data_IF_994981626874
#
_entry.id   IF_994981626874
#
_cell.length_a   1.000
_cell.length_b   1.000
_cell.length_c   1.000
_cell.angle_alpha   90.00
_cell.angle_beta   90.00
_cell.angle_gamma   90.00
#
_symmetry.space_group_name_H-M   'P 1'
#
loop_
_entity.id
_entity.type
_entity.pdbx_description
1 polymer ?
#
# COMPACT_ATOMS: atom_id res chain seq x y z
N UNK A 1 -6.95 -7.59 1.09
CA UNK A 1 -6.33 -8.23 1.43
C UNK A 1 -5.48 -8.59 0.06
N UNK A 2 -4.53 -9.29 -0.08
CA UNK A 2 -3.49 -10.15 -0.33
C UNK A 2 -3.27 -11.17 0.25
N UNK A 3 -3.19 -12.74 -0.19
CA UNK A 3 -3.32 -14.11 0.85
C UNK A 3 -2.09 -14.58 -0.05
N UNK A 4 -1.05 -15.03 1.02
CA UNK A 4 -0.32 -15.89 -0.39
C UNK A 4 0.00 -17.34 0.75
N UNK A 5 0.10 -18.41 -0.05
CA UNK A 5 -0.79 -19.68 0.04
C UNK A 5 0.98 -20.12 0.14
N UNK A 6 1.81 -20.95 0.21
CA UNK A 6 2.96 -20.98 0.42
C UNK A 6 3.31 -22.26 0.52
N UNK A 7 2.19 -23.20 0.45
CA UNK A 7 1.86 -24.76 0.23
C UNK A 7 1.66 -25.17 -1.23
N UNK A 8 1.10 -24.36 -2.23
CA UNK A 8 1.17 -23.74 -3.45
C UNK A 8 1.50 -22.75 -4.26
N UNK A 9 2.11 -22.41 -3.88
CA UNK A 9 3.14 -21.07 -4.42
C UNK A 9 1.69 -20.03 -4.95
N UNK A 10 0.02 -20.24 -4.27
CA UNK A 10 -0.61 -19.22 -4.90
C UNK A 10 -0.85 -18.12 -3.88
N UNK A 11 -2.12 -17.04 -4.98
CA UNK A 11 -2.22 -15.94 -4.14
C UNK A 11 -3.81 -15.87 -4.56
N UNK A 12 -4.20 -15.22 -3.47
CA UNK A 12 -6.04 -14.99 -3.17
C UNK A 12 -6.16 -13.53 -2.53
N UNK A 13 -6.72 -13.20 -3.65
CA UNK A 13 -7.07 -11.87 -2.96
C UNK A 13 -8.88 -11.38 -2.46
N UNK A 14 -9.11 -10.59 -1.87
CA UNK A 14 -9.67 -10.07 -0.55
C UNK A 14 -10.33 -9.11 -0.94
N UNK A 15 -11.46 -8.51 -0.98
CA UNK A 15 -11.88 -7.29 -1.06
C UNK A 15 -13.65 -6.82 -0.14
N UNK A 16 -13.51 -5.96 0.66
CA UNK A 16 -14.89 -5.48 0.90
C UNK A 16 -14.98 -4.10 0.40
N UNK A 17 -16.36 -3.63 -0.16
CA UNK A 17 -16.91 -2.32 -0.45
C UNK A 17 -17.29 -1.82 1.07
N UNK A 18 -16.55 -0.29 1.44
CA UNK A 18 -17.30 0.39 2.56
C UNK A 18 -17.87 1.18 2.03
N UNK A 19 -19.06 1.85 2.23
CA UNK A 19 -19.96 2.46 2.04
C UNK A 19 -19.96 3.41 2.78
N UNK A 20 -19.26 5.11 2.95
CA UNK A 20 -19.77 6.60 3.81
C UNK A 20 -20.18 7.65 2.67
N UNK A 21 -20.80 8.44 3.69
CA UNK A 21 -21.63 9.21 2.91
C UNK A 21 -20.81 10.47 3.67
N UNK A 22 -19.41 10.77 3.13
CA UNK A 22 -18.30 11.93 3.35
C UNK A 22 -17.01 11.81 2.74
N UNK A 23 -16.62 12.92 2.56
CA UNK A 23 -15.08 13.25 2.34
C UNK A 23 -13.64 12.54 3.01
N UNK A 24 -13.57 11.76 2.03
CA UNK A 24 -12.05 11.41 2.60
C UNK A 24 -10.72 12.07 1.18
N UNK A 25 -9.65 12.27 1.86
CA UNK A 25 -8.73 13.27 1.71
C UNK A 25 -8.16 11.93 0.81
N UNK A 26 -8.17 12.05 -0.54
CA UNK A 26 -6.98 11.63 -1.55
C UNK A 26 -5.81 11.69 -1.78
N UNK A 27 -4.68 11.54 -1.16
CA UNK A 27 -3.40 11.98 -1.37
C UNK A 27 -2.61 10.79 -2.23
N UNK A 28 -2.28 11.67 -3.49
CA UNK A 28 -1.12 10.94 -4.17
C UNK A 28 0.04 11.77 -4.82
N UNK A 29 1.18 11.22 -4.76
CA UNK A 29 2.46 11.87 -4.62
C UNK A 29 2.32 11.88 -6.31
N UNK A 30 3.12 12.73 -7.40
CA UNK A 30 3.70 12.51 -8.41
C UNK A 30 5.41 12.28 -8.31
N UNK A 31 5.44 11.21 -9.32
CA UNK A 31 7.13 10.53 -9.02
C UNK A 31 7.80 11.32 -9.87
N UNK A 32 9.43 10.74 -9.92
CA UNK A 32 10.19 11.06 -10.93
C UNK A 32 10.27 9.52 -11.57
N UNK A 33 11.50 9.29 -12.48
CA UNK A 33 11.84 8.24 -13.02
C UNK A 33 12.74 7.30 -11.98
N UNK A 34 13.15 7.93 -10.71
CA UNK A 34 13.82 7.11 -9.55
C UNK A 34 12.55 6.94 -8.87
N UNK A 35 11.70 7.34 -8.50
CA UNK A 35 10.47 7.06 -7.64
C UNK A 35 10.78 8.21 -6.67
N UNK A 36 10.96 9.43 -6.48
CA UNK A 36 11.28 10.48 -5.83
C UNK A 36 10.24 11.45 -5.85
N UNK A 37 9.63 11.86 -4.92
CA UNK A 37 8.13 12.92 -4.87
C UNK A 37 8.97 13.90 -5.39
N UNK A 38 7.90 14.13 -6.28
CA UNK A 38 8.37 15.80 -7.03
C UNK A 38 7.24 16.39 -7.08
N UNK A 39 5.84 15.98 -6.46
CA UNK A 39 4.95 16.78 -5.98
C UNK A 39 3.73 15.68 -4.92
N UNK A 40 2.39 17.10 -4.11
CA UNK A 40 2.03 16.01 -3.83
C UNK A 40 0.11 16.36 -4.31
N UNK A 41 -0.38 15.62 -4.83
CA UNK A 41 -1.81 16.20 -5.48
C UNK A 41 -2.82 15.62 -4.39
N UNK A 42 -3.52 16.61 -3.80
CA UNK A 42 -4.80 16.25 -2.64
C UNK A 42 -6.05 16.63 -3.37
N UNK A 43 -7.16 15.50 -3.22
CA UNK A 43 -8.61 15.67 -3.29
C UNK A 43 -9.11 15.35 -2.38
N UNK A 44 -10.16 15.46 -2.45
CA UNK A 44 -11.42 15.26 -1.72
C UNK A 44 -12.38 14.17 -2.49
N UNK A 45 -12.91 13.28 -1.99
CA UNK A 45 -13.77 11.92 -2.52
C UNK A 45 -14.74 11.57 -1.70
N UNK A 46 -15.74 11.39 -2.01
CA UNK A 46 -17.11 11.23 -1.66
C UNK A 46 -17.54 9.63 -1.84
N UNK A 47 -17.46 8.30 -1.49
CA UNK A 47 -17.66 7.20 -2.17
C UNK A 47 -18.93 6.88 -2.02
N UNK A 48 -19.61 7.26 -1.74
CA UNK A 48 -21.07 7.35 -1.99
C UNK A 48 -21.93 7.96 -2.85
N UNK A 49 -21.06 9.26 -3.23
CA UNK A 49 -21.85 9.86 -4.44
C UNK A 49 -20.43 9.84 -5.50
N UNK A 50 -19.75 9.07 -5.44
CA UNK A 50 -18.69 9.09 -6.30
C UNK A 50 -18.15 10.24 -6.52
N UNK A 51 -18.33 11.17 -6.09
CA UNK A 51 -17.41 12.63 -6.14
C UNK A 51 -16.22 12.82 -6.12
N UNK A 52 -15.64 13.94 -7.14
CA UNK A 52 -13.87 14.40 -6.63
C UNK A 52 -14.20 15.54 -6.58
N UNK A 53 -13.90 16.21 -5.46
CA UNK A 53 -13.71 17.95 -5.70
C UNK A 53 -12.33 17.83 -5.24
N UNK A 54 -11.69 19.29 -5.64
CA UNK A 54 -10.35 20.17 -5.11
C UNK A 54 -10.54 20.10 -3.22
N UNK A 55 -9.30 19.57 -2.49
CA UNK A 55 -9.19 19.55 -1.46
C UNK A 55 -9.14 21.40 -0.67
N UNK A 56 -9.62 21.55 0.34
CA UNK A 56 -9.27 22.71 0.80
C UNK A 56 -9.25 22.49 1.85
N UNK A 57 -7.85 23.09 2.37
CA UNK A 57 -6.44 22.97 3.57
C UNK A 57 -7.76 23.88 4.79
N UNK A 58 -8.28 25.13 4.69
CA UNK A 58 -8.83 25.64 5.08
C UNK A 58 -10.31 25.38 5.27
N UNK A 59 -10.58 24.10 5.30
CA UNK A 59 -12.13 23.54 5.50
C UNK A 59 -12.18 23.41 6.83
N UNK A 60 -12.55 23.73 7.85
CA UNK A 60 -13.19 23.11 9.45
C UNK A 60 -14.47 22.42 9.53
N UNK A 61 -14.61 21.25 9.68
CA UNK A 61 -15.96 20.68 9.82
C UNK A 61 -16.87 20.89 10.78
N UNK A 62 -18.37 21.86 11.30
CA UNK A 62 -18.85 21.57 12.28
C UNK A 62 -18.29 20.72 13.14
N UNK A 63 -18.70 20.98 14.64
CA UNK A 63 -18.47 19.97 15.42
C UNK A 63 -19.75 19.27 15.64
N UNK A 64 -21.03 19.97 15.08
CA UNK A 64 -22.34 19.57 14.69
C UNK A 64 -22.44 18.42 13.47
N UNK A 65 -21.93 18.75 12.24
CA UNK A 65 -21.69 17.92 11.81
C UNK A 65 -20.63 16.86 11.37
N UNK A 66 -19.78 16.80 12.36
CA UNK A 66 -18.90 15.65 12.85
C UNK A 66 -19.81 14.87 13.73
N UNK A 67 -20.23 15.40 14.73
CA UNK A 67 -21.18 14.39 15.79
C UNK A 67 -22.19 13.50 14.77
N UNK A 68 -22.60 14.13 14.11
CA UNK A 68 -23.37 13.09 12.95
C UNK A 68 -22.86 12.30 12.04
N UNK A 69 -21.92 12.36 11.36
CA UNK A 69 -21.12 11.31 10.92
C UNK A 69 -20.35 10.39 12.01
N UNK A 70 -20.24 10.29 12.64
CA UNK A 70 -19.62 9.69 13.61
C UNK A 70 -20.05 8.11 13.44
N UNK A 71 -21.33 8.39 13.67
CA UNK A 71 -22.24 6.43 13.97
C UNK A 71 -21.96 5.62 12.84
N UNK A 72 -21.75 6.97 11.27
CA UNK A 72 -21.15 6.34 10.27
C UNK A 72 -19.65 5.49 10.29
N UNK A 73 -19.12 6.57 10.76
CA UNK A 73 -17.79 6.24 10.97
C UNK A 73 -17.60 5.23 11.49
N UNK A 74 -17.59 4.51 12.70
CA UNK A 74 -17.83 3.83 13.73
C UNK A 74 -18.45 2.30 13.09
N UNK A 75 -19.50 2.37 12.19
CA UNK A 75 -20.01 1.62 11.54
C UNK A 75 -19.30 1.17 10.11
N UNK A 76 -18.60 1.91 9.94
CA UNK A 76 -16.72 1.18 8.77
C UNK A 76 -15.67 0.70 9.27
N UNK A 77 -15.19 0.98 10.83
CA UNK A 77 -14.37 0.70 10.95
C UNK A 77 -15.09 -0.95 11.52
N UNK A 78 -16.24 -0.85 12.16
CA UNK A 78 -16.99 -2.43 12.59
C UNK A 78 -17.01 -3.09 11.43
N UNK A 79 -17.08 -2.84 10.22
CA UNK A 79 -17.06 -3.44 8.90
C UNK A 79 -15.86 -4.25 8.29
N UNK A 80 -15.06 -3.32 9.18
CA UNK A 80 -13.63 -3.34 8.49
C UNK A 80 -12.93 -4.53 9.71
N UNK A 81 -12.97 -4.34 10.58
CA UNK A 81 -12.65 -5.65 11.76
C UNK A 81 -13.89 -6.85 11.47
N UNK A 82 -14.67 -6.64 10.83
CA UNK A 82 -15.26 -7.74 10.83
C UNK A 82 -14.65 -8.47 9.36
N UNK A 83 -14.59 -7.61 8.33
CA UNK A 83 -13.91 -8.47 7.04
C UNK A 83 -12.39 -8.55 7.54
N UNK A 84 -11.78 -8.04 8.10
CA UNK A 84 -10.13 -8.30 9.12
C UNK A 84 -10.34 -9.97 9.64
N UNK A 85 -11.14 -10.02 10.27
CA UNK A 85 -11.44 -11.38 11.06
C UNK A 85 -11.95 -12.46 10.25
N UNK A 86 -12.62 -12.21 9.58
CA UNK A 86 -13.54 -13.20 8.58
C UNK A 86 -11.90 -13.28 7.57
N UNK A 87 -11.67 -12.53 7.30
CA UNK A 87 -10.21 -13.28 5.99
C UNK A 87 -9.22 -14.04 6.77
N UNK A 88 -8.54 -13.48 8.09
CA UNK A 88 -8.00 -14.19 8.58
C UNK A 88 -8.01 -15.51 9.16
N UNK A 89 -9.46 -15.52 9.60
CA UNK A 89 -10.36 -16.73 10.15
C UNK A 89 -10.10 -17.95 9.29
N UNK A 90 -10.99 -17.30 7.54
CA UNK A 90 -11.36 -18.18 6.76
C UNK A 90 -10.25 -18.96 6.19
N UNK A 91 -9.02 -18.58 6.34
CA UNK A 91 -7.67 -18.66 5.45
C UNK A 91 -6.70 -18.67 6.48
N UNK A 92 -6.67 -18.90 7.96
CA UNK A 92 -5.95 -19.33 8.49
C UNK A 92 -4.52 -18.79 8.77
N UNK A 93 -4.49 -17.37 8.66
CA UNK A 93 -3.22 -16.17 8.36
C UNK A 93 -2.50 -16.43 9.57
N UNK A 94 -1.19 -16.80 9.58
CA UNK A 94 -0.05 -16.47 10.08
C UNK A 94 0.49 -15.53 10.13
N UNK A 95 0.73 -14.76 9.32
CA UNK A 95 1.34 -13.62 9.14
C UNK A 95 0.55 -12.07 8.28
N UNK A 96 0.90 -11.25 9.33
CA UNK A 96 0.91 -10.03 8.23
C UNK A 96 1.77 -9.23 7.96
N UNK A 97 1.73 -8.98 7.03
CA UNK A 97 2.80 -8.16 6.23
C UNK A 97 2.57 -6.80 6.10
N UNK A 98 2.85 -5.69 6.31
CA UNK A 98 3.25 -4.06 6.00
C UNK A 98 3.94 -3.77 5.40
N UNK A 99 3.99 -2.66 5.06
CA UNK A 99 4.61 -1.57 4.26
C UNK A 99 4.95 -0.41 4.75
N UNK A 100 5.71 0.04 5.84
CA UNK A 100 5.30 1.37 6.58
C UNK A 100 3.73 1.20 7.24
N UNK A 101 3.80 0.25 8.10
CA UNK A 101 2.22 -0.08 8.50
C UNK A 101 1.36 0.74 9.45
N UNK A 102 2.15 2.19 10.06
CA UNK A 102 1.89 2.74 11.33
C UNK A 102 0.50 3.06 10.99
N UNK A 103 -0.29 3.86 10.07
CA UNK A 103 -1.58 3.95 9.79
C UNK A 103 -2.60 2.95 9.47
N UNK A 104 -1.60 1.48 9.10
CA UNK A 104 -2.59 0.60 8.83
C UNK A 104 -2.92 -0.06 9.59
N UNK A 105 -1.71 -0.27 11.02
CA UNK A 105 -2.26 -0.81 12.37
C UNK A 105 -2.94 0.58 13.31
N UNK A 106 -2.65 1.63 13.00
CA UNK A 106 -4.15 2.22 13.97
C UNK A 106 -5.23 2.52 13.39
N UNK A 107 -5.61 2.14 11.94
CA UNK A 107 -6.73 1.74 11.39
C UNK A 107 -7.38 0.37 11.56
N UNK A 108 -6.91 -0.86 12.04
CA UNK A 108 -7.17 -1.53 12.66
C UNK A 108 -7.45 -1.62 13.89
N UNK A 109 -6.76 -0.80 15.19
CA UNK A 109 -6.89 -0.33 16.18
C UNK A 109 -8.23 -0.39 16.38
N UNK A 110 -8.45 0.93 15.86
CA UNK A 110 -10.43 2.33 15.67
C UNK A 110 -11.26 0.68 15.02
N UNK A 111 -11.09 -0.23 14.15
CA UNK A 111 -11.65 -1.08 13.31
C UNK A 111 -11.94 -2.41 14.75
N UNK A 112 -11.37 -2.45 16.03
CA UNK A 112 -11.40 -3.18 17.35
C UNK A 112 -10.86 -4.38 16.27
N UNK A 113 -9.68 -4.46 15.54
CA UNK A 113 -9.01 -5.62 14.96
C UNK A 113 -7.57 -6.00 15.94
N UNK A 114 -7.93 -6.85 16.79
CA UNK A 114 -6.55 -7.51 17.15
C UNK A 114 -5.19 -8.00 16.37
N UNK A 115 -4.33 -7.51 16.47
CA UNK A 115 -3.20 -7.92 16.11
C UNK A 115 -2.34 -8.98 17.28
N UNK A 116 -2.82 -9.62 18.03
CA UNK A 116 -2.37 -9.97 19.31
C UNK A 116 -2.62 -12.04 19.03
N UNK A 117 -1.43 -12.30 18.63
CA UNK A 117 -1.56 -13.87 18.19
C UNK A 117 -1.22 -14.21 16.65
N UNK A 118 -1.18 -12.84 15.71
CA UNK A 118 -0.77 -13.27 14.90
C UNK A 118 0.57 -12.69 14.53
N UNK A 119 1.65 -12.94 14.03
CA UNK A 119 3.09 -12.75 13.23
C UNK A 119 2.89 -11.74 13.10
N UNK A 120 3.51 -10.39 13.05
CA UNK A 120 3.67 -9.28 12.06
C UNK A 120 5.31 -8.65 11.27
N UNK A 121 5.06 -8.50 10.54
CA UNK A 121 6.22 -8.18 9.70
C UNK A 121 6.28 -6.31 9.42
N UNK A 122 6.83 -5.54 8.83
CA UNK A 122 6.73 -4.31 8.19
C UNK A 122 8.12 -4.42 7.40
N UNK A 123 8.32 -4.48 6.32
CA UNK A 123 9.42 -4.59 5.40
C UNK A 123 10.45 -3.18 5.23
N UNK A 124 9.61 -2.08 5.42
CA UNK A 124 9.90 -0.57 5.12
C UNK A 124 10.77 -0.40 6.55
N UNK A 125 10.61 -1.11 7.53
CA UNK A 125 11.55 -1.01 9.11
C UNK A 125 13.09 -2.14 8.74
N UNK A 126 12.29 -3.18 8.20
CA UNK A 126 13.24 -4.57 7.59
C UNK A 126 14.28 -4.23 6.81
N UNK A 127 14.02 -3.46 5.98
CA UNK A 127 14.72 -3.06 4.43
C UNK A 127 15.53 -1.72 5.36
N UNK A 128 14.75 -0.63 5.75
CA UNK A 128 15.87 0.36 6.51
C UNK A 128 16.79 0.12 7.40
N UNK A 129 17.03 -1.40 8.21
CA UNK A 129 17.98 -2.44 8.66
C UNK A 129 18.99 -2.80 8.26
N UNK A 130 18.81 -3.00 6.57
CA UNK A 130 19.69 -3.81 5.96
C UNK A 130 20.23 -2.51 4.81
N UNK A 131 19.69 -1.30 4.58
CA UNK A 131 20.51 -0.53 3.36
C UNK A 131 21.06 0.56 4.12
N UNK A 132 19.89 1.09 5.45
CA UNK A 132 20.10 2.24 6.37
C UNK A 132 19.62 3.60 5.73
N UNK A 133 18.70 3.06 4.84
CA UNK A 133 18.02 4.95 4.13
C UNK A 133 16.71 4.09 4.29
N UNK A 134 15.55 5.14 4.58
CA UNK A 134 13.87 4.60 4.43
C UNK A 134 13.44 4.78 2.85
N UNK A 135 13.31 3.58 2.42
CA UNK A 135 12.87 3.30 1.23
C UNK A 135 10.90 3.61 1.02
N UNK A 136 10.48 4.40 -0.03
CA UNK A 136 9.34 4.28 -0.33
C UNK A 136 8.95 2.85 -1.26
N UNK A 137 7.45 2.74 -1.23
CA UNK A 137 7.10 1.65 -1.95
C UNK A 137 7.64 1.91 -3.51
N UNK A 138 7.69 2.58 -3.60
CA UNK A 138 7.77 3.09 -5.11
C UNK A 138 9.42 2.92 -5.47
N UNK A 139 10.39 3.39 -4.75
CA UNK A 139 11.83 2.98 -5.08
C UNK A 139 11.62 1.40 -4.55
N UNK A 140 11.12 0.57 -3.92
CA UNK A 140 11.33 -0.30 -3.39
C UNK A 140 10.79 -1.36 -5.02
N UNK A 141 9.49 -0.43 -5.77
CA UNK A 141 9.04 -1.33 -6.71
C UNK A 141 10.06 -1.24 -7.78
N UNK A 142 10.53 -0.23 -8.19
CA UNK A 142 11.70 -0.32 -9.48
C UNK A 142 12.61 -1.02 -9.37
N UNK A 143 13.18 -1.21 -8.14
CA UNK A 143 14.17 -1.71 -7.83
C UNK A 143 13.67 -3.51 -8.06
N UNK A 144 12.82 -4.09 -7.35
CA UNK A 144 12.37 -5.67 -7.48
C UNK A 144 11.73 -5.86 -8.92
N UNK A 145 11.42 -4.34 -9.83
CA UNK A 145 11.21 -4.26 -10.98
C UNK A 145 9.93 -4.48 -11.27
N UNK A 146 8.85 -4.23 -10.47
CA UNK A 146 7.63 -4.35 -10.41
C UNK A 146 7.25 -3.92 -11.62
N UNK A 147 5.91 -4.67 -12.40
CA UNK A 147 4.97 -4.17 -13.03
C UNK A 147 3.78 -5.36 -13.26
N UNK A 148 2.88 -4.73 -14.00
CA UNK A 148 1.73 -5.78 -14.34
C UNK A 148 1.26 -5.51 -16.18
N UNK A 149 0.82 -6.65 -16.42
CA UNK A 149 0.39 -6.88 -17.23
C UNK A 149 -0.91 -7.65 -17.53
N UNK A 150 -1.90 -7.05 -17.90
CA UNK A 150 -3.46 -7.72 -18.08
C UNK A 150 -3.52 -8.11 -16.87
N UNK A 151 -3.86 -9.38 -16.36
CA UNK A 151 -4.15 -9.99 -14.83
C UNK A 151 -3.21 -10.39 -13.97
N UNK A 152 -1.70 -9.97 -14.65
CA UNK A 152 -0.51 -10.34 -14.08
C UNK A 152 0.16 -9.26 -13.45
N UNK A 153 0.74 -10.01 -12.22
CA UNK A 153 1.81 -9.00 -11.16
C UNK A 153 2.77 -9.56 -11.78
N UNK A 154 4.03 -8.99 -11.74
CA UNK A 154 5.36 -9.43 -11.85
C UNK A 154 6.53 -8.49 -11.54
N UNK A 155 7.38 -9.29 -10.30
CA UNK A 155 8.66 -8.78 -9.94
C UNK A 155 9.72 -9.52 -11.28
N UNK A 156 11.04 -8.92 -10.76
CA UNK A 156 11.86 -9.60 -11.29
C UNK A 156 12.33 -10.80 -11.23
N UNK A 157 12.00 -11.93 -9.98
CA UNK A 157 11.86 -13.48 -9.76
C UNK A 157 10.56 -13.91 -10.02
N UNK A 158 9.49 -12.95 -9.48
CA UNK A 158 7.77 -13.77 -9.27
C UNK A 158 6.89 -13.23 -10.22
N UNK A 159 6.04 -14.35 -10.31
CA UNK A 159 5.15 -13.60 -11.51
C UNK A 159 3.73 -14.58 -10.95
N UNK A 160 2.67 -13.65 -10.80
CA UNK A 160 1.23 -14.46 -10.33
C UNK A 160 0.17 -14.01 -11.15
N UNK A 161 -0.87 -14.57 -11.36
CA UNK A 161 -2.53 -14.16 -11.86
C UNK A 161 -3.30 -13.51 -10.44
N UNK A 162 -3.35 -12.79 -10.83
CA UNK A 162 -4.98 -11.98 -10.50
C UNK A 162 -6.16 -12.00 -10.85
N UNK A 163 -6.98 -12.37 -9.69
CA UNK A 163 -8.52 -12.81 -10.98
C UNK A 163 -9.14 -11.05 -10.84
N UNK A 164 -9.79 -11.70 -12.71
CA UNK A 164 -10.21 -10.49 -13.19
C UNK A 164 -10.92 -9.40 -12.80
N UNK A 165 -11.78 -9.48 -11.62
CA UNK A 165 -12.06 -7.89 -10.77
C UNK A 165 -11.04 -7.66 -9.91
N UNK A 166 -10.18 -7.70 -10.16
CA UNK A 166 -8.60 -7.20 -9.35
C UNK A 166 -8.20 -6.39 -10.14
N UNK A 167 -7.90 -6.58 -11.18
CA UNK A 167 -7.35 -5.97 -12.43
C UNK A 167 -7.21 -4.37 -12.81
N UNK A 168 -8.62 -3.62 -12.60
CA UNK A 168 -8.76 -1.86 -12.35
C UNK A 168 -7.90 -1.55 -11.45
N UNK A 169 -8.10 -2.44 -10.41
CA UNK A 169 -7.16 -1.78 -8.61
C UNK A 169 -5.40 -1.98 -8.95
N UNK A 170 -5.13 -2.94 -9.38
CA UNK A 170 -3.83 -2.80 -9.37
C UNK A 170 -2.50 -1.89 -9.86
N UNK A 171 -3.08 -0.49 -10.43
CA UNK A 171 -2.88 0.37 -10.23
C UNK A 171 -2.05 0.98 -8.78
N UNK A 172 -0.50 1.63 -9.10
CA UNK A 172 -0.22 2.41 -8.00
C UNK A 172 -1.12 3.34 -6.97
N UNK A 173 -0.93 2.89 -5.78
CA UNK A 173 -1.53 4.04 -4.99
C UNK A 173 -2.89 3.60 -4.83
N UNK A 174 -3.44 2.62 -5.40
CA UNK A 174 -4.71 1.80 -5.25
C UNK A 174 -4.26 0.82 -4.18
N UNK A 175 -5.25 0.77 -2.98
CA UNK A 175 -5.04 -0.26 -1.94
C UNK A 175 -4.83 -1.68 -2.24
N UNK A 176 -5.33 -2.10 -3.62
CA UNK A 176 -5.07 -3.41 -4.07
C UNK A 176 -3.36 -3.69 -4.66
N UNK A 177 -3.15 -2.46 -5.32
CA UNK A 177 -1.49 -2.21 -5.96
C UNK A 177 -0.56 -2.18 -5.04
N UNK A 178 -0.81 -1.68 -4.18
CA UNK A 178 -0.14 -1.53 -3.02
C UNK A 178 0.03 -2.57 -2.44
N UNK A 179 -0.97 -3.25 -2.12
CA UNK A 179 -0.75 -4.97 -1.31
C UNK A 179 -0.11 -5.27 -2.13
N UNK A 180 -0.29 -5.62 -3.71
CA UNK A 180 0.61 -6.89 -4.66
C UNK A 180 1.97 -5.96 -4.72
N UNK A 181 2.73 -4.62 -4.72
CA UNK A 181 3.64 -4.52 -4.65
C UNK A 181 4.75 -5.26 -3.32
N UNK A 182 3.86 -4.69 -1.92
CA UNK A 182 4.33 -5.40 -0.86
C UNK A 182 4.62 -6.83 -0.85
N UNK A 183 3.50 -7.38 -1.71
CA UNK A 183 3.91 -8.98 -1.51
C UNK A 183 5.00 -9.23 -2.53
N UNK A 184 4.98 -8.85 -3.41
CA UNK A 184 6.56 -9.42 -4.54
C UNK A 184 7.65 -8.71 -3.93
N UNK A 185 7.56 -7.40 -3.45
CA UNK A 185 8.79 -7.10 -2.34
C UNK A 185 9.00 -8.23 -1.28
N UNK A 186 8.22 -8.66 -0.45
CA UNK A 186 8.59 -9.60 0.74
C UNK A 186 8.84 -11.00 0.12
N UNK A 187 8.00 -11.54 -1.21
CA UNK A 187 8.83 -12.45 -1.74
C UNK A 187 10.23 -12.29 -2.52
N UNK A 188 10.14 -10.98 -3.18
CA UNK A 188 11.86 -10.71 -3.44
C UNK A 188 12.64 -10.72 -2.42
N UNK A 189 12.61 -10.23 -1.31
CA UNK A 189 13.41 -10.35 0.03
C UNK A 189 13.26 -11.05 0.82
N UNK A 190 12.40 -11.95 0.98
CA UNK A 190 12.83 -13.05 1.56
C UNK A 190 13.27 -14.10 0.91
N UNK A 191 13.38 -14.29 -0.66
CA UNK A 191 13.99 -15.58 -1.58
C UNK A 191 15.10 -14.80 -2.01
N UNK A 192 15.41 -13.28 -2.08
CA UNK A 192 16.62 -13.20 -3.10
C UNK A 192 17.03 -12.05 -2.06
N UNK A 193 16.94 -11.53 -0.58
CA UNK A 193 17.45 -11.03 0.38
C UNK A 193 18.85 -10.04 -0.06
N UNK A 194 20.06 -10.89 -0.50
CA UNK A 194 21.54 -9.81 -0.52
C UNK A 194 21.32 -9.45 -1.73
N UNK A 195 21.02 -9.95 -3.37
CA UNK A 195 20.96 -9.33 -4.11
C UNK A 195 19.22 -8.04 -4.26
N UNK A 196 18.68 -8.48 -3.42
CA UNK A 196 17.77 -6.89 -3.17
C UNK A 196 18.35 -5.87 -2.45
N UNK A 197 19.11 -6.30 -1.37
CA UNK A 197 19.47 -5.21 -0.82
C UNK A 197 20.84 -4.44 -1.53
N UNK A 198 21.54 -4.75 -1.90
CA UNK A 198 22.52 -4.99 -3.26
C UNK A 198 21.95 -4.07 -4.16
N UNK A 199 20.69 -4.30 -4.80
CA UNK A 199 20.32 -3.28 -5.65
C UNK A 199 19.72 -2.29 -5.33
N UNK A 200 18.81 -1.94 -4.08
CA UNK A 200 18.38 -1.03 -3.27
C UNK A 200 19.52 0.03 -2.97
N UNK A 201 20.70 -0.17 -2.11
CA UNK A 201 21.62 0.31 -2.14
C UNK A 201 22.15 0.82 -3.39
N UNK A 202 22.35 0.17 -4.62
CA UNK A 202 22.72 0.81 -5.80
C UNK A 202 21.76 1.50 -6.31
N UNK A 203 20.53 1.88 -6.43
CA UNK A 203 19.38 2.48 -6.38
C UNK A 203 19.48 3.94 -5.75
N UNK A 204 20.02 3.86 -4.34
CA UNK A 204 19.77 5.04 -3.73
C UNK A 204 21.07 5.39 -3.72
N UNK A 205 22.39 4.99 -4.21
CA UNK A 205 23.42 5.64 -4.47
C UNK A 205 23.24 6.77 -5.72
N UNK A 206 22.63 6.13 -6.79
CA UNK A 206 22.44 6.62 -7.84
C UNK A 206 21.89 8.12 -7.82
N UNK A 207 20.43 7.69 -6.89
CA UNK A 207 19.77 9.13 -6.35
C UNK A 207 20.08 9.95 -5.65
N UNK A 208 21.07 9.70 -5.04
CA UNK A 208 22.29 10.95 -3.85
C UNK A 208 23.11 11.36 -5.27
N UNK A 209 23.61 11.12 -6.21
CA UNK A 209 24.27 11.24 -6.97
C UNK A 209 23.19 12.27 -7.89
N UNK A 210 22.23 11.98 -8.27
CA UNK A 210 21.35 12.51 -9.57
C UNK A 210 21.02 13.71 -8.81
N UNK A 211 20.89 14.03 -7.29
CA UNK A 211 20.70 15.28 -6.29
C UNK A 211 21.75 16.39 -6.53
N UNK A 212 22.73 15.87 -6.18
CA UNK A 212 24.19 16.50 -5.99
C UNK A 212 24.42 17.17 -7.51
N UNK A 213 24.38 16.39 -8.52
CA UNK A 213 24.48 17.21 -10.07
C UNK A 213 23.41 17.99 -11.19
N UNK A 214 22.17 18.18 -10.38
CA UNK A 214 21.33 19.04 -10.72
C UNK A 214 20.76 18.86 -12.22
N UNK A 215 21.06 17.43 -12.77
CA UNK A 215 20.81 17.24 -14.20
C UNK A 215 19.21 17.36 -14.29
N UNK A 216 18.84 17.68 -15.66
CA UNK A 216 17.73 17.93 -15.93
C UNK A 216 16.88 16.43 -16.12
N UNK A 217 15.61 15.87 -15.92
CA UNK A 217 15.01 14.81 -15.70
C UNK A 217 14.15 14.30 -16.90
N UNK A 218 15.38 12.91 -17.21
CA UNK A 218 15.11 12.27 -18.61
C UNK A 218 13.38 11.96 -18.45
N UNK A 219 12.18 12.68 -18.64
CA UNK A 219 10.82 11.80 -18.99
C UNK A 219 11.25 11.02 -20.17
N UNK A 220 10.41 9.80 -19.56
CA UNK A 220 10.24 8.39 -20.48
C UNK A 220 8.77 8.12 -19.89
#
# INVERSE_FOLDING_TARGET
>A
MLIHRSDDDNIIMRGSRFEFNGEVVLRKNSLDSLGNSIGLEEREYNPKLSRLTEYDPHYRESRRKRLRKEPQVMNIFASLGDFCRKVIDEHEVKRLVFFGGQEDRHLLARADFSLRGIATSDLQKELHREVGDILSLDKTSIVIRYHTEGRRIRSRHFEYVVPEVFRPLLRPHKAVGDAARTFLLDREFGSYRKEVVSAMRRHMKRIKRYREQGDEIPIF
#
